data_IF_310064724542
#
_entry.id   IF_310064724542
#
_cell.length_a   1.000
_cell.length_b   1.000
_cell.length_c   1.000
_cell.angle_alpha   90.00
_cell.angle_beta   90.00
_cell.angle_gamma   90.00
#
_symmetry.space_group_name_H-M   'P 1'
#
loop_
_entity.id
_entity.type
_entity.pdbx_description
1 polymer ?
#
# COMPACT_ATOMS: atom_id res chain seq x y z
N UNK A 1 13.59 6.96 18.42
CA UNK A 1 13.84 6.48 17.60
C UNK A 1 12.42 6.19 16.74
N UNK A 2 12.59 6.67 15.84
CA UNK A 2 11.41 6.53 14.97
C UNK A 2 11.33 4.77 14.35
N UNK A 3 10.19 3.97 14.89
CA UNK A 3 9.95 2.91 13.88
C UNK A 3 9.69 2.62 12.76
N UNK A 4 11.12 1.77 12.33
CA UNK A 4 11.07 1.72 10.87
C UNK A 4 10.13 0.88 10.70
N UNK A 5 9.05 0.81 9.67
CA UNK A 5 8.25 0.09 8.86
C UNK A 5 8.62 -0.44 7.54
N UNK A 6 7.96 -1.18 6.17
CA UNK A 6 8.16 -1.60 5.19
C UNK A 6 6.40 -1.52 4.95
N UNK A 7 6.27 -0.89 3.60
CA UNK A 7 5.04 -1.39 2.59
C UNK A 7 5.27 -2.35 2.16
N UNK A 8 3.92 -3.31 1.93
CA UNK A 8 4.37 -4.54 0.89
C UNK A 8 3.49 -4.42 0.35
N UNK A 9 2.89 -4.59 -1.13
CA UNK A 9 1.64 -5.62 -1.76
C UNK A 9 1.49 -6.85 -1.94
N UNK A 10 0.65 -7.27 -1.70
CA UNK A 10 0.74 -8.95 -2.28
C UNK A 10 -0.49 -8.71 -4.00
N UNK A 11 -1.39 -9.88 -3.99
CA UNK A 11 -2.03 -9.39 -4.98
C UNK A 11 -3.08 -8.88 -4.38
N UNK A 12 -3.91 -9.07 -3.94
CA UNK A 12 -5.17 -8.24 -3.27
C UNK A 12 -4.94 -7.43 -2.18
N UNK A 13 -4.02 -7.41 -1.63
CA UNK A 13 -3.38 -6.17 -0.22
C UNK A 13 -2.74 -5.75 0.35
N UNK A 14 -2.64 -4.63 0.73
CA UNK A 14 -1.75 -3.80 1.18
C UNK A 14 -1.36 -4.32 2.30
N UNK A 15 -0.13 -4.40 3.02
CA UNK A 15 0.48 -4.01 4.39
C UNK A 15 1.56 -3.35 5.05
N UNK A 16 1.34 -3.16 6.17
CA UNK A 16 2.56 -2.25 6.63
C UNK A 16 2.82 -3.46 7.90
N UNK A 17 4.12 -3.37 7.75
CA UNK A 17 5.00 -4.58 8.49
C UNK A 17 6.11 -4.09 9.50
N UNK A 18 5.96 -3.92 10.61
CA UNK A 18 7.20 -3.77 11.30
C UNK A 18 8.77 -3.92 11.02
N UNK A 19 9.68 -4.16 11.49
CA UNK A 19 10.94 -4.55 11.05
C UNK A 19 11.30 -6.14 11.81
N UNK A 20 10.06 -6.45 12.99
CA UNK A 20 9.95 -7.83 13.60
C UNK A 20 8.98 -8.57 12.97
N UNK A 21 8.79 -7.93 11.77
CA UNK A 21 7.34 -8.84 10.99
C UNK A 21 6.07 -8.57 11.52
N UNK A 22 5.96 -8.20 12.66
CA UNK A 22 4.15 -7.86 12.88
C UNK A 22 3.30 -6.70 12.34
N UNK A 23 2.62 -7.11 11.75
CA UNK A 23 1.64 -6.31 11.07
C UNK A 23 0.62 -5.19 11.45
N UNK A 24 1.02 -3.87 11.14
CA UNK A 24 0.76 -2.80 12.20
C UNK A 24 -0.37 -2.51 11.15
N UNK A 25 -0.85 -2.54 10.11
CA UNK A 25 -2.32 -2.46 9.55
C UNK A 25 -2.14 -3.31 8.52
N UNK A 26 -3.54 -3.63 7.44
CA UNK A 26 -3.62 -4.46 6.21
C UNK A 26 -4.62 -3.22 6.03
N UNK A 27 -4.88 -3.22 4.24
CA UNK A 27 -6.45 -3.36 3.45
C UNK A 27 -6.00 -4.23 1.99
N UNK A 28 -7.36 -4.20 1.84
CA UNK A 28 -7.62 -5.01 0.56
C UNK A 28 -7.92 -3.67 -0.50
N UNK A 29 -7.75 -4.25 -1.81
CA UNK A 29 -8.35 -3.87 -2.99
C UNK A 29 -9.24 -4.34 -2.75
N UNK A 30 -10.20 -3.58 -4.16
CA UNK A 30 -11.07 -4.23 -5.11
C UNK A 30 -10.66 -5.50 -5.69
N UNK A 31 -9.50 -5.43 -6.54
CA UNK A 31 -9.01 -6.35 -7.67
C UNK A 31 -7.38 -6.42 -7.65
N UNK A 32 -6.91 -6.49 -8.13
CA UNK A 32 -5.50 -6.86 -7.93
C UNK A 32 -4.24 -5.68 -7.95
N UNK A 33 -2.97 -5.82 -7.02
CA UNK A 33 -2.26 -4.87 -7.12
C UNK A 33 -1.20 -4.46 -8.23
N UNK A 34 -1.73 -4.35 -9.46
CA UNK A 34 -0.85 -4.31 -10.85
C UNK A 34 -1.61 -3.60 -11.51
N UNK A 35 -0.80 -2.72 -12.38
CA UNK A 35 -1.21 -1.69 -13.40
C UNK A 35 -1.56 -2.38 -15.14
N UNK A 36 -2.13 -2.17 -15.75
CA UNK A 36 -2.67 -2.25 -16.88
C UNK A 36 -1.19 -1.85 -17.84
N UNK A 37 -0.47 -1.31 -17.85
CA UNK A 37 0.47 -0.38 -18.28
C UNK A 37 1.87 -0.81 -18.22
N UNK A 38 1.68 -1.26 -17.11
CA UNK A 38 3.35 -1.86 -16.40
C UNK A 38 4.17 -0.61 -15.72
N UNK A 39 3.36 0.19 -15.04
CA UNK A 39 3.47 1.19 -14.15
C UNK A 39 3.61 1.07 -12.71
N UNK A 40 4.22 1.21 -11.65
CA UNK A 40 4.14 1.03 -10.48
C UNK A 40 2.73 1.31 -9.79
N UNK A 41 2.14 -0.01 -9.75
CA UNK A 41 1.34 -0.18 -9.13
C UNK A 41 1.05 0.25 -7.17
N UNK A 42 2.31 0.55 -6.43
CA UNK A 42 2.20 1.24 -5.36
C UNK A 42 3.43 2.06 -5.15
N UNK A 43 3.40 3.49 -4.70
CA UNK A 43 4.70 4.11 -4.55
C UNK A 43 4.21 5.40 -3.22
N UNK A 44 5.14 5.75 -2.59
CA UNK A 44 5.35 6.99 -1.60
C UNK A 44 5.61 8.07 -1.95
N UNK A 45 4.89 9.27 -1.60
CA UNK A 45 4.79 10.72 -2.17
C UNK A 45 4.20 11.84 -1.26
N UNK A 46 5.23 12.45 -0.80
CA UNK A 46 4.19 13.41 0.58
C UNK A 46 3.62 12.98 1.84
N UNK A 47 4.23 11.41 2.69
CA UNK A 47 4.07 10.91 3.90
C UNK A 47 2.38 10.33 3.01
N UNK A 48 2.08 9.91 2.17
CA UNK A 48 1.12 9.26 1.78
C UNK A 48 1.45 7.97 0.59
N UNK A 49 0.26 6.75 1.06
CA UNK A 49 0.57 5.67 -0.08
C UNK A 49 -0.11 5.34 -1.13
N UNK A 50 0.30 5.73 -2.00
CA UNK A 50 -0.47 5.60 -3.50
C UNK A 50 -0.56 4.19 -3.87
N UNK A 51 -1.84 3.74 -4.06
CA UNK A 51 -1.73 2.25 -5.16
C UNK A 51 -3.28 1.91 -6.04
N UNK A 52 -2.63 1.94 -7.19
CA UNK A 52 -3.82 1.37 -8.39
C UNK A 52 -3.96 -0.48 -8.05
N UNK A 53 -5.47 -0.54 -8.34
CA UNK A 53 -5.37 -2.09 -8.79
C UNK A 53 -5.76 -2.25 -10.54
N UNK A 54 -5.91 -3.58 -10.91
CA UNK A 54 -6.06 -3.15 -11.92
C UNK A 54 -7.70 -3.06 -12.89
N UNK A 55 -8.33 -2.45 -12.50
CA UNK A 55 -9.44 -1.74 -12.68
C UNK A 55 -9.18 -0.33 -12.47
N UNK A 56 -7.81 0.52 -12.65
CA UNK A 56 -7.26 2.10 -12.84
C UNK A 56 -7.80 2.35 -11.02
N UNK A 57 -8.49 1.82 -10.73
CA UNK A 57 -9.06 2.40 -9.14
C UNK A 57 -7.70 2.64 -8.31
N UNK A 58 -8.06 4.05 -8.07
CA UNK A 58 -6.65 4.91 -7.09
C UNK A 58 -6.98 4.45 -5.70
N UNK A 59 -6.33 4.54 -5.18
CA UNK A 59 -6.58 4.24 -3.42
C UNK A 59 -5.00 5.46 -2.62
N UNK A 60 -5.59 5.84 -1.94
CA UNK A 60 -4.66 7.20 -1.09
C UNK A 60 -4.64 6.63 0.37
N UNK A 61 -3.53 6.39 1.33
CA UNK A 61 -3.76 6.36 2.42
C UNK A 61 -2.42 7.32 3.48
N UNK A 62 -2.95 7.26 5.12
CA UNK A 62 -1.70 8.53 5.10
C UNK A 62 -0.87 7.01 5.76
N UNK A 63 0.80 7.45 6.47
CA UNK A 63 1.34 6.37 6.43
C UNK A 63 0.95 5.14 7.87
N UNK A 64 -0.39 5.53 8.62
CA UNK A 64 -1.12 5.05 9.62
C UNK A 64 -1.86 3.98 8.77
N UNK A 65 -2.49 4.04 7.59
CA UNK A 65 -3.40 3.18 6.86
C UNK A 65 -5.03 3.88 6.96
N UNK A 66 -4.91 4.76 7.40
CA UNK A 66 -6.10 5.73 7.08
C UNK A 66 -6.54 6.19 5.98
N UNK A 67 -7.80 5.85 4.94
CA UNK A 67 -8.06 5.90 3.99
C UNK A 67 -7.99 7.87 3.73
N UNK A 68 -7.39 8.68 2.96
CA UNK A 68 -7.28 9.93 3.00
C UNK A 68 -8.11 10.56 1.44
#
# INVERSE_FOLDING_TARGET
MANKTIIIHGELEISCIDIKGEIKWQKSGTDIFVTNNGNTALYIEDNYIFAEDWSEKKYKFDLKGNSA
#
